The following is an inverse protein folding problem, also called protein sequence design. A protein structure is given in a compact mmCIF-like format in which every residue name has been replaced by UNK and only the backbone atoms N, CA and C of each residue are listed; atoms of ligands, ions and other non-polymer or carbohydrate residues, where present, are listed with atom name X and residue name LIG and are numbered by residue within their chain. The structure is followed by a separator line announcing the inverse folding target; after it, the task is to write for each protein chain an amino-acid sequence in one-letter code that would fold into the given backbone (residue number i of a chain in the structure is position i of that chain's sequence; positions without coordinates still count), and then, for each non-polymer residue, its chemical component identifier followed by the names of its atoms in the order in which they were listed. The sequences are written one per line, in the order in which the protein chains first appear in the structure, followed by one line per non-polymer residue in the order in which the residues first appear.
data_IF_045370244484
#
_entry.id   IF_045370244484
#
_cell.length_a   1.000
_cell.length_b   1.000
_cell.length_c   1.000
_cell.angle_alpha   90.00
_cell.angle_beta   90.00
_cell.angle_gamma   90.00
#
_symmetry.space_group_name_H-M   'P 1'
#
loop_
_entity.id
_entity.type
_entity.pdbx_description
1 polymer ?
#
# COMPACT_ATOMS: atom_id res chain seq x y z
N UNK A 1 2.66 57.76 -22.61
CA UNK A 1 1.28 56.21 -22.06
C UNK A 1 2.31 55.31 -23.44
N UNK A 2 2.42 55.21 -24.57
CA UNK A 2 3.15 54.35 -25.24
C UNK A 2 4.36 53.17 -24.50
N UNK A 3 4.91 54.04 -24.24
CA UNK A 3 6.66 53.13 -23.83
C UNK A 3 6.18 52.68 -22.27
N UNK A 4 5.21 53.29 -21.36
CA UNK A 4 4.65 52.85 -20.30
C UNK A 4 3.84 51.21 -20.28
N UNK A 5 3.22 51.26 -21.57
CA UNK A 5 2.86 50.40 -21.53
C UNK A 5 3.49 49.39 -22.48
N UNK A 6 4.57 49.74 -23.34
CA UNK A 6 5.22 48.41 -23.66
C UNK A 6 5.96 47.55 -22.52
N UNK A 7 6.50 48.64 -21.83
CA UNK A 7 7.77 48.07 -19.90
C UNK A 7 6.60 47.27 -19.68
N UNK A 8 5.93 47.85 -19.18
CA UNK A 8 4.89 46.87 -18.05
C UNK A 8 4.53 45.42 -19.18
N UNK A 9 4.47 45.31 -20.54
CA UNK A 9 4.03 44.04 -21.41
C UNK A 9 5.24 43.76 -21.36
N UNK A 10 6.33 43.83 -21.23
CA UNK A 10 7.50 43.07 -21.48
C UNK A 10 8.25 42.79 -19.88
N UNK A 11 7.94 43.30 -19.24
CA UNK A 11 8.19 43.02 -17.68
C UNK A 11 7.12 42.13 -17.19
N UNK A 12 5.70 41.81 -17.28
CA UNK A 12 4.66 40.86 -17.43
C UNK A 12 5.44 39.33 -18.36
N UNK A 13 5.71 39.27 -19.52
CA UNK A 13 6.34 38.21 -20.32
C UNK A 13 7.55 38.07 -19.87
N UNK A 14 8.61 38.16 -19.48
CA UNK A 14 9.82 38.01 -18.46
C UNK A 14 9.36 37.26 -17.34
N UNK A 15 8.64 37.52 -16.54
CA UNK A 15 7.94 37.33 -15.54
C UNK A 15 7.31 35.71 -15.53
N UNK A 16 6.64 35.87 -16.54
CA UNK A 16 5.52 34.60 -16.82
C UNK A 16 6.44 33.62 -17.34
N UNK A 17 7.36 33.81 -18.49
CA UNK A 17 8.56 33.08 -18.53
C UNK A 17 9.91 32.34 -17.83
N UNK A 18 9.94 33.28 -16.74
CA UNK A 18 10.98 32.55 -15.86
C UNK A 18 10.19 31.71 -14.80
N UNK A 19 8.93 31.92 -14.39
CA UNK A 19 8.01 31.39 -13.91
C UNK A 19 7.58 29.96 -14.58
N UNK A 20 7.79 29.56 -15.65
CA UNK A 20 7.31 28.82 -16.59
C UNK A 20 8.80 27.88 -16.83
N UNK A 21 9.81 28.57 -17.06
CA UNK A 21 11.09 27.90 -16.70
C UNK A 21 11.29 27.27 -15.49
N UNK A 22 11.18 27.93 -14.63
CA UNK A 22 11.63 27.50 -13.16
C UNK A 22 10.43 26.32 -12.47
N UNK A 23 8.87 26.25 -12.93
CA UNK A 23 7.90 24.95 -12.78
C UNK A 23 8.49 24.09 -13.49
N UNK A 24 9.14 24.23 -15.23
CA UNK A 24 9.98 22.76 -15.77
C UNK A 24 10.89 22.30 -15.06
N UNK A 25 11.75 23.21 -14.46
CA UNK A 25 13.02 22.70 -13.63
C UNK A 25 12.64 22.04 -12.51
N UNK A 26 11.81 22.35 -11.88
CA UNK A 26 11.17 21.65 -10.41
C UNK A 26 10.63 20.79 -10.73
N UNK A 27 9.74 19.57 -12.02
CA UNK A 27 8.88 19.11 -12.38
C UNK A 27 9.73 18.18 -12.74
N UNK A 28 11.03 18.51 -13.69
CA UNK A 28 12.33 17.60 -13.95
C UNK A 28 13.05 16.76 -13.21
N UNK A 29 13.08 17.75 -11.84
CA UNK A 29 13.85 16.90 -10.64
C UNK A 29 13.15 16.14 -10.16
N UNK A 30 11.72 16.35 -9.70
CA UNK A 30 11.00 15.60 -9.00
C UNK A 30 10.70 14.10 -9.55
N UNK A 31 10.41 14.04 -10.67
CA UNK A 31 9.93 12.93 -11.81
C UNK A 31 11.24 12.12 -12.20
N UNK A 32 12.47 12.48 -11.87
CA UNK A 32 13.43 11.43 -12.21
C UNK A 32 13.64 10.66 -10.79
N UNK A 33 13.73 11.70 -9.48
CA UNK A 33 14.13 10.94 -8.13
C UNK A 33 12.17 9.90 -7.85
N UNK A 34 11.98 9.80 -8.02
CA UNK A 34 10.70 9.07 -8.07
C UNK A 34 10.16 7.88 -8.91
N UNK A 35 11.56 7.80 -9.77
CA UNK A 35 11.40 6.80 -10.88
C UNK A 35 12.43 5.68 -10.81
N UNK A 36 13.19 5.71 -9.94
CA UNK A 36 14.58 5.08 -9.57
C UNK A 36 13.88 3.73 -8.87
N UNK A 37 13.59 2.41 -9.39
CA UNK A 37 13.38 1.34 -9.13
C UNK A 37 15.00 1.21 -8.00
N UNK A 38 14.36 0.31 -6.78
CA UNK A 38 15.23 -0.27 -5.65
C UNK A 38 16.62 -1.34 -6.60
N UNK A 39 17.96 -1.12 -6.07
CA UNK A 39 18.82 -1.89 -6.59
C UNK A 39 18.09 -3.55 -6.80
N UNK A 40 17.27 -4.06 -6.54
CA UNK A 40 17.32 -5.42 -6.21
C UNK A 40 15.97 -5.69 -6.93
N UNK A 41 14.93 -4.50 -7.28
CA UNK A 41 13.95 -4.63 -8.25
C UNK A 41 14.09 -5.67 -9.86
N UNK A 42 13.33 -6.49 -9.91
CA UNK A 42 13.55 -7.75 -10.81
C UNK A 42 13.31 -6.86 -12.08
N UNK A 43 14.67 -7.49 -13.11
CA UNK A 43 14.47 -6.66 -14.53
C UNK A 43 13.69 -7.79 -15.08
N UNK A 44 12.85 -6.65 -15.56
CA UNK A 44 11.58 -7.33 -16.38
C UNK A 44 12.11 -7.50 -17.54
N UNK A 45 13.65 -6.76 -18.44
CA UNK A 45 13.80 -6.73 -19.93
C UNK A 45 14.61 -7.66 -20.16
N UNK A 46 14.96 -8.45 -19.01
CA UNK A 46 15.66 -9.88 -19.12
C UNK A 46 14.82 -10.72 -19.29
N UNK A 47 13.65 -10.38 -19.19
CA UNK A 47 12.01 -11.49 -20.36
C UNK A 47 12.30 -10.94 -21.24
N UNK A 48 13.12 -11.54 -22.45
CA UNK A 48 13.20 -11.35 -23.96
C UNK A 48 11.94 -10.98 -24.14
N UNK A 49 10.95 -10.02 -24.67
CA UNK A 49 10.06 -9.48 -25.28
C UNK A 49 9.56 -10.97 -26.51
N UNK A 50 10.04 -11.36 -26.73
CA UNK A 50 9.98 -12.47 -27.80
C UNK A 50 9.38 -13.85 -27.23
N UNK A 51 9.38 -14.38 -25.92
CA UNK A 51 8.90 -15.65 -25.48
C UNK A 51 7.12 -15.02 -24.53
N UNK A 52 6.59 -13.90 -25.25
CA UNK A 52 5.48 -13.48 -24.90
C UNK A 52 4.37 -13.84 -25.84
N UNK A 53 3.95 -15.15 -26.21
CA UNK A 53 3.23 -15.39 -27.01
C UNK A 53 1.99 -15.45 -25.91
N UNK A 54 1.41 -13.80 -26.62
CA UNK A 54 -0.12 -13.59 -26.00
C UNK A 54 0.39 -13.25 -24.19
N UNK A 55 -1.03 -12.29 -23.58
CA UNK A 55 -1.20 -11.88 -22.11
C UNK A 55 -1.09 -13.49 -21.61
N UNK A 56 -0.11 -13.72 -20.63
CA UNK A 56 0.25 -14.74 -19.90
C UNK A 56 -0.99 -14.42 -19.06
N UNK A 57 -1.61 -13.42 -18.84
CA UNK A 57 -2.46 -12.50 -17.61
C UNK A 57 -3.94 -13.16 -18.13
N UNK A 58 -4.43 -13.31 -19.33
CA UNK A 58 -5.82 -13.84 -19.69
C UNK A 58 -6.31 -15.19 -19.23
N UNK A 59 -5.48 -15.85 -19.00
CA UNK A 59 -5.63 -17.18 -18.82
C UNK A 59 -5.35 -17.75 -17.56
N UNK A 60 -4.74 -16.64 -16.72
CA UNK A 60 -4.79 -16.76 -15.25
C UNK A 60 -6.07 -16.88 -14.48
N UNK A 61 -6.04 -17.79 -13.40
CA UNK A 61 -7.55 -18.10 -12.34
C UNK A 61 -7.18 -17.09 -11.20
N UNK A 62 -8.04 -17.31 -10.24
CA UNK A 62 -7.61 -17.18 -8.84
C UNK A 62 -7.10 -18.29 -7.92
N UNK A 63 -7.53 -19.17 -8.42
CA UNK A 63 -6.33 -20.49 -7.66
C UNK A 63 -4.77 -20.01 -8.29
N UNK A 64 -4.16 -19.27 -9.26
CA UNK A 64 -2.88 -19.04 -9.76
C UNK A 64 -2.75 -17.70 -8.82
N UNK A 65 -3.63 -17.06 -7.88
CA UNK A 65 -3.69 -16.01 -7.17
C UNK A 65 -3.56 -16.46 -5.39
N UNK A 66 -3.84 -17.79 -5.02
CA UNK A 66 -3.63 -18.16 -4.01
C UNK A 66 -2.33 -17.50 -3.22
N UNK A 67 -2.32 -17.26 -2.20
CA UNK A 67 -1.13 -16.86 -1.01
C UNK A 67 -1.85 -17.76 -0.14
N UNK A 68 -0.41 -19.00 0.29
CA UNK A 68 -0.54 -19.30 1.70
C UNK A 68 -0.35 -18.54 3.38
N UNK A 69 -0.53 -18.90 4.20
CA UNK A 69 -0.80 -18.23 5.65
C UNK A 69 -2.47 -18.28 6.05
N UNK A 70 -2.29 -17.07 6.84
CA UNK A 70 -4.09 -17.20 7.49
C UNK A 70 -4.65 -16.86 6.35
N UNK A 71 -5.49 -18.02 6.14
CA UNK A 71 -7.50 -17.36 5.11
C UNK A 71 -8.12 -16.80 5.98
N UNK A 72 -9.37 -16.46 5.37
CA UNK A 72 -10.33 -16.35 6.05
C UNK A 72 -11.46 -17.32 6.56
N UNK A 73 -11.86 -16.60 7.99
CA UNK A 73 -11.79 -17.52 9.44
C UNK A 73 -11.03 -17.97 9.76
N UNK A 74 -10.08 -18.24 9.50
CA UNK A 74 -8.98 -19.10 10.63
C UNK A 74 -8.39 -17.99 11.74
N UNK A 75 -8.87 -16.94 12.25
CA UNK A 75 -8.86 -15.90 12.83
C UNK A 75 -9.28 -16.78 14.51
N UNK A 76 -9.17 -17.19 15.01
CA UNK A 76 -9.77 -17.63 16.83
C UNK A 76 -10.15 -15.75 17.51
N UNK A 77 -9.30 -15.00 17.22
CA UNK A 77 -8.91 -13.71 17.70
C UNK A 77 -9.29 -12.66 16.62
N UNK A 78 -10.23 -12.00 16.39
CA UNK A 78 -10.68 -10.79 14.99
C UNK A 78 -9.37 -9.97 15.50
N UNK A 79 -8.90 -9.07 13.94
CA UNK A 79 -8.27 -7.73 14.02
C UNK A 79 -9.02 -6.86 15.06
N UNK A 80 -8.64 -6.18 15.94
CA UNK A 80 -8.76 -5.16 16.60
C UNK A 80 -8.75 -4.62 15.84
N UNK A 81 -9.42 -2.95 15.27
CA UNK A 81 -9.61 -1.76 15.02
C UNK A 81 -8.18 -1.43 16.01
N UNK A 82 -7.82 0.07 15.00
CA UNK A 82 -6.98 1.15 15.59
C UNK A 82 -6.79 1.59 17.06
N UNK A 83 -8.52 1.99 17.29
CA UNK A 83 -8.96 2.53 18.17
C UNK A 83 -8.79 1.94 19.72
N UNK A 84 -8.92 0.47 19.83
CA UNK A 84 -8.25 0.04 20.98
C UNK A 84 -6.71 0.51 21.38
N UNK A 85 -5.72 0.28 20.04
CA UNK A 85 -4.78 0.85 20.92
C UNK A 85 -4.46 2.30 21.06
N UNK A 86 -4.99 3.01 20.68
CA UNK A 86 -5.64 4.55 20.70
C UNK A 86 -5.51 5.28 22.08
N UNK A 87 -6.23 4.12 23.09
CA UNK A 87 -5.95 4.30 24.54
C UNK A 87 -4.87 4.86 25.23
N UNK A 88 -3.96 3.65 24.80
CA UNK A 88 -2.68 4.42 25.31
C UNK A 88 -1.53 4.71 24.43
N UNK A 89 -1.77 4.27 23.00
CA UNK A 89 -0.64 4.67 21.81
C UNK A 89 -1.91 6.41 21.27
N UNK A 90 -2.02 6.49 21.82
CA UNK A 90 -2.99 8.08 21.57
C UNK A 90 -1.84 9.55 22.79
N UNK A 91 -2.30 10.29 22.21
CA UNK A 91 -2.47 11.72 22.77
C UNK A 91 -1.32 11.67 23.78
N UNK A 92 -0.25 11.24 23.44
CA UNK A 92 1.21 11.75 24.50
C UNK A 92 2.31 12.08 23.69
N UNK A 93 2.62 13.87 24.67
CA UNK A 93 3.54 14.11 24.16
C UNK A 93 4.54 14.01 25.28
N UNK A 94 5.91 12.93 24.65
CA UNK A 94 6.93 12.81 25.64
C UNK A 94 8.22 13.80 25.09
N UNK A 95 8.71 14.43 26.08
CA UNK A 95 10.52 15.49 25.45
C UNK A 95 10.96 13.96 24.79
N UNK A 96 11.92 14.18 24.18
CA UNK A 96 12.17 15.65 23.03
C UNK A 96 11.05 15.31 22.16
N UNK A 97 10.51 16.37 21.37
CA UNK A 97 9.26 16.74 20.20
C UNK A 97 9.65 15.90 19.07
N UNK A 98 10.18 15.12 18.69
CA UNK A 98 10.99 14.33 17.59
C UNK A 98 10.25 13.08 17.83
N UNK A 99 9.75 12.74 19.19
CA UNK A 99 9.06 11.50 19.25
C UNK A 99 7.61 11.30 18.77
N UNK A 100 7.90 10.90 17.86
CA UNK A 100 6.06 10.62 16.67
C UNK A 100 5.60 9.52 17.86
N UNK A 101 4.48 10.07 17.85
CA UNK A 101 3.32 9.04 18.59
C UNK A 101 2.57 8.18 17.36
N UNK A 102 2.97 7.05 17.77
CA UNK A 102 2.76 5.59 16.86
C UNK A 102 1.45 6.06 15.97
N UNK A 103 0.29 6.24 16.35
CA UNK A 103 -1.35 6.69 16.06
C UNK A 103 -0.73 7.77 14.87
N UNK A 104 -0.08 9.15 15.37
CA UNK A 104 -0.06 10.14 14.14
C UNK A 104 0.48 9.39 12.92
N UNK A 105 2.01 9.00 13.34
CA UNK A 105 2.85 7.96 12.25
C UNK A 105 2.09 7.47 11.20
N UNK A 106 1.33 6.25 11.82
CA UNK A 106 0.42 5.56 11.34
C UNK A 106 -0.77 6.22 10.58
N UNK A 107 -1.43 7.10 10.95
CA UNK A 107 -2.85 7.30 10.28
C UNK A 107 -2.84 8.39 9.05
N UNK A 108 -1.51 8.92 9.36
CA UNK A 108 -0.58 9.81 8.04
C UNK A 108 -0.53 8.90 6.91
N UNK A 109 0.30 7.60 7.33
CA UNK A 109 0.71 6.49 6.24
C UNK A 109 -0.33 6.03 5.13
N UNK A 110 0.39 5.39 4.22
CA UNK A 110 0.03 4.81 2.73
C UNK A 110 -1.03 3.65 3.83
N UNK A 111 -0.03 3.15 4.91
CA UNK A 111 -0.81 1.74 5.43
C UNK A 111 -2.48 2.02 6.22
N UNK A 112 -2.32 3.25 6.63
CA UNK A 112 -3.53 3.16 6.98
C UNK A 112 -4.65 3.82 5.80
N UNK A 113 -4.35 4.28 4.79
CA UNK A 113 -5.35 5.03 3.83
C UNK A 113 -5.18 3.37 2.34
N UNK A 114 -4.76 2.31 2.89
CA UNK A 114 -4.80 1.26 1.65
C UNK A 114 -5.80 0.80 1.37
N UNK A 115 -6.71 0.91 2.13
CA UNK A 115 -8.03 0.25 1.64
C UNK A 115 -9.39 1.65 1.26
N UNK A 116 -8.74 2.95 1.54
CA UNK A 116 -9.84 3.78 0.97
C UNK A 116 -9.04 4.73 0.45
N UNK A 117 -7.71 4.80 -0.70
CA UNK A 117 -7.16 4.85 -1.63
C UNK A 117 -7.64 5.14 -2.97
N UNK A 118 -8.26 6.08 -3.58
CA UNK A 118 -8.71 5.80 -4.85
C UNK A 118 -7.40 5.46 -6.02
N UNK A 119 -6.41 5.63 -6.26
CA UNK A 119 -5.68 4.69 -7.10
C UNK A 119 -5.55 2.80 -6.50
N UNK A 120 -5.69 2.46 -5.27
CA UNK A 120 -6.21 1.37 -5.01
C UNK A 120 -7.86 0.99 -5.62
N UNK A 121 -8.81 1.03 -5.54
CA UNK A 121 -10.16 1.29 -6.17
C UNK A 121 -10.29 0.90 -7.59
N UNK A 122 -9.15 2.20 -8.28
CA UNK A 122 -8.81 1.71 -9.57
C UNK A 122 -8.06 1.28 -10.41
N UNK A 123 -6.85 0.56 -9.77
CA UNK A 123 -5.41 -0.40 -9.87
C UNK A 123 -7.12 -1.79 -9.91
N UNK A 124 -7.92 -2.07 -8.71
CA UNK A 124 -8.93 -3.20 -8.65
C UNK A 124 -9.68 -3.61 -9.57
N UNK A 125 -9.98 -2.46 -10.12
CA UNK A 125 -11.13 -2.50 -11.14
C UNK A 125 -10.12 -3.40 -12.32
N UNK A 126 -9.09 -3.02 -13.09
CA UNK A 126 -8.42 -3.38 -13.64
C UNK A 126 -7.95 -4.80 -13.56
N UNK A 127 -7.56 -4.80 -11.95
CA UNK A 127 -6.89 -6.36 -11.95
C UNK A 127 -7.96 -7.51 -11.80
N UNK A 128 -9.64 -7.04 -12.15
CA UNK A 128 -10.41 -7.91 -11.92
C UNK A 128 -11.01 -7.89 -13.70
N UNK A 129 -10.83 -7.19 -13.80
CA UNK A 129 -10.47 -6.66 -15.96
C UNK A 129 -9.67 -7.74 -16.30
N UNK A 130 -8.02 -7.83 -15.80
CA UNK A 130 -7.10 -8.82 -16.28
C UNK A 130 -7.18 -10.23 -15.95
N UNK A 131 -8.16 -10.78 -14.82
CA UNK A 131 -8.30 -11.68 -13.81
C UNK A 131 -9.71 -11.95 -13.36
N UNK A 132 -10.47 -13.11 -13.78
CA UNK A 132 -12.05 -13.31 -13.27
C UNK A 132 -11.30 -12.95 -11.65
N UNK A 133 -12.44 -12.15 -11.26
CA UNK A 133 -12.17 -12.31 -9.54
C UNK A 133 -10.91 -11.49 -8.82
N UNK A 134 -9.77 -11.10 -9.81
CA UNK A 134 -8.38 -11.00 -9.01
C UNK A 134 -7.94 -10.21 -8.17
N UNK A 135 -8.90 -8.77 -8.55
CA UNK A 135 -9.48 -7.89 -6.88
C UNK A 135 -9.21 -8.64 -5.30
N UNK A 136 -9.60 -9.60 -5.32
CA UNK A 136 -9.47 -10.29 -4.53
C UNK A 136 -7.96 -10.86 -3.76
N UNK A 137 -7.15 -10.93 -4.49
CA UNK A 137 -6.10 -10.89 -3.49
C UNK A 137 -5.84 -9.64 -3.16
N UNK A 138 -6.21 -8.35 -3.96
CA UNK A 138 -5.16 -7.13 -3.51
C UNK A 138 -5.99 -6.67 -2.46
N UNK A 139 -7.27 -7.26 -1.84
CA UNK A 139 -8.00 -7.02 -0.82
C UNK A 139 -7.65 -7.68 0.20
N UNK A 140 -6.45 -8.66 0.31
CA UNK A 140 -5.57 -9.50 1.28
C UNK A 140 -4.73 -8.83 1.75
N UNK A 141 -3.94 -7.80 1.43
CA UNK A 141 -2.85 -6.60 1.51
C UNK A 141 -3.67 -5.28 2.12
N UNK A 142 -4.53 -5.29 1.29
CA UNK A 142 -4.99 -3.49 1.27
C UNK A 142 -6.14 -3.40 2.44
N UNK A 143 -6.95 -4.07 2.15
CA UNK A 143 -8.17 -4.63 4.01
C UNK A 143 -7.82 -5.89 4.57
N UNK A 144 -6.99 -6.08 4.63
CA UNK A 144 -6.57 -7.26 5.56
C UNK A 144 -7.47 -7.68 6.45
N UNK A 145 -8.01 -7.07 7.23
CA UNK A 145 -9.09 -7.19 8.08
C UNK A 145 -10.60 -8.02 7.68
N UNK A 146 -10.87 -7.26 6.17
CA UNK A 146 -11.89 -8.04 5.64
C UNK A 146 -11.77 -9.13 4.97
N UNK A 147 -10.51 -8.95 4.41
CA UNK A 147 -10.17 -10.68 4.02
C UNK A 147 -10.12 -11.17 4.67
N UNK A 148 -9.52 -11.31 6.44
CA UNK A 148 -9.45 -11.85 7.21
C UNK A 148 -11.08 -12.56 7.77
N UNK A 149 -11.80 -11.82 7.78
CA UNK A 149 -12.74 -11.96 8.39
C UNK A 149 -14.30 -12.44 7.50
N UNK A 150 -13.32 -12.59 6.02
CA UNK A 150 -14.40 -12.90 4.61
C UNK A 150 -15.04 -12.47 4.21
N UNK A 151 -14.94 -10.79 4.72
CA UNK A 151 -15.85 -10.23 3.26
C UNK A 151 -14.45 -9.64 2.15
N UNK A 152 -13.29 -10.36 1.73
CA UNK A 152 -12.78 -10.08 0.67
C UNK A 152 -12.89 -10.14 -0.50
N UNK A 153 -14.31 -9.83 -1.03
CA UNK A 153 -15.29 -10.09 -2.66
C UNK A 153 -14.54 -9.22 -3.24
N UNK A 154 -14.02 -9.60 -4.30
CA UNK A 154 -13.04 -8.99 -5.81
C UNK A 154 -13.56 -7.86 -6.14
N UNK A 155 -14.50 -7.29 -6.12
CA UNK A 155 -14.94 -6.13 -6.40
C UNK A 155 -14.89 -5.06 -5.38
N UNK A 156 -14.44 -5.63 -3.97
CA UNK A 156 -14.43 -4.85 -2.65
C UNK A 156 -15.69 -4.19 -2.27
N UNK A 157 -16.96 -5.23 -2.40
CA UNK A 157 -18.24 -4.88 -2.45
C UNK A 157 -18.76 -4.87 -1.03
N UNK A 158 -18.04 -5.55 -0.06
CA UNK A 158 -18.21 -6.00 1.38
C UNK A 158 -17.57 -5.50 2.32
N UNK A 159 -16.53 -4.54 1.76
CA UNK A 159 -15.18 -3.64 2.65
C UNK A 159 -16.36 -2.81 3.53
N UNK A 160 -15.96 -2.96 4.84
CA UNK A 160 -17.60 -1.78 5.50
C UNK A 160 -16.47 -1.27 6.82
N UNK A 161 -17.02 -0.31 7.19
CA UNK A 161 -16.58 -0.20 8.70
C UNK A 161 -15.24 0.03 9.16
N UNK A 162 -14.33 -0.57 10.03
CA UNK A 162 -12.97 -0.74 10.27
C UNK A 162 -12.13 -1.35 9.28
N UNK A 163 -12.45 -2.06 8.22
CA UNK A 163 -11.82 -2.34 7.25
C UNK A 163 -11.45 -1.51 6.30
N UNK A 164 -12.29 0.07 6.15
CA UNK A 164 -11.05 1.31 5.87
C UNK A 164 -10.26 1.57 6.56
N UNK A 165 -9.53 1.31 7.62
CA UNK A 165 -8.24 1.65 8.23
C UNK A 165 -7.06 0.79 7.89
N UNK A 166 -7.22 -0.03 6.40
CA UNK A 166 -6.41 -0.71 5.84
C UNK A 166 -5.12 -1.57 6.30
N UNK A 167 -4.04 -1.09 6.39
CA UNK A 167 -3.24 -1.97 6.85
C UNK A 167 -3.30 -1.59 8.83
N UNK A 168 -4.01 -2.12 9.59
CA UNK A 168 -3.87 -1.88 11.41
C UNK A 168 -2.97 -2.52 11.88
N UNK A 169 -2.79 -1.66 12.84
CA UNK A 169 -2.03 -2.04 13.76
C UNK A 169 -1.87 -3.26 13.90
N UNK A 170 -2.80 -4.57 14.64
CA UNK A 170 -2.64 -5.98 14.70
C UNK A 170 -2.47 -6.34 13.87
N UNK A 171 -2.04 -5.82 12.05
CA UNK A 171 -2.20 -7.13 11.01
C UNK A 171 -0.66 -6.68 11.06
N UNK A 172 0.17 -5.60 11.49
CA UNK A 172 2.23 -6.09 11.05
C UNK A 172 2.17 -6.36 13.03
N UNK A 173 1.53 -6.38 14.13
CA UNK A 173 1.63 -6.49 15.50
C UNK A 173 1.64 -8.41 16.00
N UNK A 174 0.38 -8.76 14.75
CA UNK A 174 0.39 -10.47 14.83
C UNK A 174 1.06 -11.26 13.88
N UNK A 175 2.02 -10.47 12.91
CA UNK A 175 2.48 -10.87 11.77
C UNK A 175 3.50 -11.96 12.37
N UNK A 176 3.85 -13.16 11.83
CA UNK A 176 4.86 -14.10 12.22
C UNK A 176 5.16 -14.60 11.23
N UNK A 177 6.55 -14.83 11.24
CA UNK A 177 6.85 -15.46 10.07
C UNK A 177 6.64 -17.16 9.79
N UNK A 178 5.77 -17.54 8.98
CA UNK A 178 5.28 -19.40 8.97
C UNK A 178 6.65 -19.91 9.32
N UNK A 179 7.46 -19.59 9.00
CA UNK A 179 8.88 -21.02 8.87
C UNK A 179 10.52 -20.42 9.58
N UNK A 180 10.40 -20.76 10.81
CA UNK A 180 11.11 -20.42 11.58
C UNK A 180 12.92 -20.41 11.03
N UNK A 181 13.53 -19.55 11.20
CA UNK A 181 14.96 -19.17 11.01
C UNK A 181 15.51 -18.42 11.82
N UNK A 182 16.66 -18.53 12.24
CA UNK A 182 17.72 -18.16 13.45
C UNK A 182 17.52 -16.61 13.57
N UNK A 183 17.19 -15.71 12.32
CA UNK A 183 16.79 -14.79 12.43
C UNK A 183 15.64 -14.12 12.99
N UNK A 184 14.62 -15.07 12.70
CA UNK A 184 13.65 -14.18 13.26
C UNK A 184 13.59 -14.75 15.18
N UNK A 185 12.67 -13.45 15.97
CA UNK A 185 12.98 -13.36 17.48
C UNK A 185 12.79 -15.11 17.78
N UNK A 186 13.46 -15.71 18.95
CA UNK A 186 12.62 -16.35 19.79
C UNK A 186 11.65 -16.51 20.10
N UNK A 187 10.85 -15.10 20.57
CA UNK A 187 9.05 -15.53 20.98
C UNK A 187 8.70 -16.08 19.69
N UNK A 188 9.03 -16.35 18.45
CA UNK A 188 7.99 -16.70 17.10
C UNK A 188 7.96 -18.25 17.29
N UNK A 189 8.63 -18.92 18.05
CA UNK A 189 8.63 -20.27 18.79
C UNK A 189 7.51 -20.35 19.43
N UNK A 190 7.11 -19.43 20.36
CA UNK A 190 5.67 -19.74 21.17
C UNK A 190 4.34 -19.88 20.58
N UNK A 191 4.57 -18.62 19.04
CA UNK A 191 3.81 -18.51 18.53
C UNK A 191 3.26 -19.35 17.33
N UNK A 192 4.80 -19.56 17.25
CA UNK A 192 4.25 -20.58 16.00
C UNK A 192 4.09 -22.28 16.68
N UNK A 193 3.72 -22.25 17.71
CA UNK A 193 3.47 -23.64 18.59
C UNK A 193 2.05 -24.02 19.16
N UNK A 194 1.22 -22.66 18.82
CA UNK A 194 -0.05 -21.91 18.86
C UNK A 194 -0.77 -22.32 17.89
N UNK A 195 -0.15 -21.71 16.28
CA UNK A 195 -0.97 -21.98 15.10
C UNK A 195 -1.46 -23.20 14.73
N UNK A 196 -2.38 -23.21 14.37
CA UNK A 196 -2.96 -24.15 13.88
C UNK A 196 -3.89 -24.04 12.41
N UNK A 197 -3.48 -24.51 11.27
CA UNK A 197 -2.75 -25.44 10.96
C UNK A 197 -0.88 -25.01 10.89
N UNK A 198 -0.02 -25.45 11.45
CA UNK A 198 1.15 -25.32 11.34
C UNK A 198 0.92 -25.35 9.77
N UNK A 199 1.90 -24.23 9.19
CA UNK A 199 1.92 -23.88 7.91
C UNK A 199 3.47 -25.24 7.56
N UNK A 200 2.87 -26.39 6.25
CA UNK A 200 3.13 -27.57 5.61
C UNK A 200 3.91 -26.87 4.54
#
# INVERSE_FOLDING_TARGET
MKRLRSIVFIVGLTMLLLSLTLITLTLSEEAAAQSELPPNHPDISSLGMSAYNGPALITATVNDLFVPGTQPGDLDDTVAPPSTCMACHAGYNLPPEDVNEIWHAWNGSMMSQAARDPLFWAALDIANADVENGGSFCIRCHAPQAWLEGRGAADGSQISGNDFEGVQCEVCHRLVDPVYTTDNPDRDLVVLAGISPTVS
#
